data_IF_703628053578
#
_entry.id   IF_703628053578
#
_cell.length_a   1.000
_cell.length_b   1.000
_cell.length_c   1.000
_cell.angle_alpha   90.00
_cell.angle_beta   90.00
_cell.angle_gamma   90.00
#
_symmetry.space_group_name_H-M   'P 1'
#
loop_
_entity.id
_entity.type
_entity.pdbx_description
1 polymer ?
#
# COMPACT_ATOMS: atom_id res chain seq x y z
N UNK A 1 55.03 -9.21 -69.99
CA UNK A 1 55.76 -8.62 -68.78
C UNK A 1 55.46 -7.33 -68.64
N UNK A 2 55.10 -6.49 -69.80
CA UNK A 2 55.08 -5.44 -68.99
C UNK A 2 53.09 -5.47 -68.63
N UNK A 3 52.50 -6.01 -69.35
CA UNK A 3 50.84 -6.23 -68.46
C UNK A 3 50.87 -7.16 -67.16
N UNK A 4 52.08 -8.23 -66.91
CA UNK A 4 51.44 -8.27 -65.67
C UNK A 4 52.08 -7.27 -64.76
N UNK A 5 52.99 -6.40 -64.51
CA UNK A 5 53.35 -5.34 -63.63
C UNK A 5 52.24 -4.24 -63.63
N UNK A 6 52.10 -4.07 -64.75
CA UNK A 6 50.57 -2.88 -64.29
C UNK A 6 49.17 -3.59 -63.83
N UNK A 7 48.97 -4.79 -64.04
CA UNK A 7 48.25 -5.62 -63.19
C UNK A 7 48.35 -5.57 -61.53
N UNK A 8 49.77 -5.90 -61.28
CA UNK A 8 50.10 -6.25 -60.10
C UNK A 8 50.68 -4.80 -59.50
N UNK A 9 50.84 -3.68 -59.73
CA UNK A 9 50.39 -2.61 -59.08
C UNK A 9 48.82 -1.92 -59.28
N UNK A 10 48.33 -2.54 -59.92
CA UNK A 10 46.51 -2.21 -59.95
C UNK A 10 45.65 -2.81 -58.31
N UNK A 11 46.39 -4.23 -58.50
CA UNK A 11 46.29 -5.21 -57.46
C UNK A 11 46.77 -4.77 -55.64
N UNK A 12 47.77 -4.57 -55.78
CA UNK A 12 48.73 -3.46 -55.10
C UNK A 12 47.52 -2.30 -54.69
N UNK A 13 47.48 -1.22 -55.05
CA UNK A 13 46.68 -0.30 -55.03
C UNK A 13 45.15 -0.59 -54.32
N UNK A 14 44.68 -1.46 -54.86
CA UNK A 14 43.18 -2.43 -54.60
C UNK A 14 43.58 -2.67 -53.40
N UNK A 15 44.34 -3.11 -53.28
CA UNK A 15 44.58 -4.12 -51.81
C UNK A 15 44.89 -2.50 -50.78
N UNK A 16 45.54 -2.07 -51.08
CA UNK A 16 45.97 -0.55 -50.17
C UNK A 16 44.84 0.25 -49.71
N UNK A 17 44.37 0.52 -50.56
CA UNK A 17 42.80 0.96 -50.25
C UNK A 17 41.81 0.22 -49.95
N UNK A 18 41.43 -0.71 -49.84
CA UNK A 18 40.33 -1.84 -49.13
C UNK A 18 41.10 -1.92 -47.58
N UNK A 19 42.58 -2.16 -46.87
CA UNK A 19 42.73 -1.90 -46.18
C UNK A 19 43.26 -0.69 -45.06
N UNK A 20 42.78 0.25 -46.10
CA UNK A 20 42.41 1.53 -45.40
C UNK A 20 41.10 2.09 -45.14
N UNK A 21 40.37 1.40 -46.08
CA UNK A 21 38.54 1.35 -45.83
C UNK A 21 38.64 1.03 -44.71
N UNK A 22 39.30 -0.48 -44.60
CA UNK A 22 38.74 -1.62 -42.92
C UNK A 22 39.63 -1.09 -41.89
N UNK A 23 40.55 -0.42 -41.50
CA UNK A 23 41.62 0.75 -40.77
C UNK A 23 40.20 1.91 -40.58
N UNK A 24 40.14 2.45 -41.06
CA UNK A 24 38.64 3.66 -41.25
C UNK A 24 37.72 3.31 -40.16
N UNK A 25 37.35 2.35 -40.97
CA UNK A 25 35.54 1.84 -40.54
C UNK A 25 35.89 1.02 -39.01
N UNK A 26 37.05 0.25 -39.16
CA UNK A 26 37.61 -0.44 -37.52
C UNK A 26 37.66 0.73 -36.60
N UNK A 27 38.57 2.15 -36.66
CA UNK A 27 38.79 3.03 -35.71
C UNK A 27 37.47 3.70 -35.16
N UNK A 28 36.36 4.06 -36.40
CA UNK A 28 35.17 4.57 -36.12
C UNK A 28 34.27 3.63 -35.67
N UNK A 29 34.39 2.44 -35.70
CA UNK A 29 33.41 1.61 -34.62
C UNK A 29 34.12 1.49 -33.23
N UNK A 30 35.48 1.76 -33.03
CA UNK A 30 36.26 1.78 -31.46
C UNK A 30 36.19 3.06 -30.90
N UNK A 31 35.87 4.21 -31.81
CA UNK A 31 35.15 5.02 -31.27
C UNK A 31 33.84 5.50 -30.35
N UNK A 32 32.82 4.89 -31.22
CA UNK A 32 31.90 4.93 -31.15
C UNK A 32 31.37 4.17 -30.07
N UNK A 33 32.36 3.05 -29.44
CA UNK A 33 32.09 1.59 -28.26
C UNK A 33 32.56 2.99 -27.33
N UNK A 34 33.36 3.82 -27.38
CA UNK A 34 34.05 4.44 -26.53
C UNK A 34 33.07 5.69 -26.10
N UNK A 35 32.70 5.93 -26.65
CA UNK A 35 31.08 7.41 -26.89
C UNK A 35 29.93 6.33 -26.00
N UNK A 36 30.20 5.26 -26.26
CA UNK A 36 28.69 4.61 -25.32
C UNK A 36 29.44 4.40 -24.25
N UNK A 37 30.74 3.64 -23.74
CA UNK A 37 30.74 3.68 -22.56
C UNK A 37 31.26 5.03 -21.42
N UNK A 38 31.38 5.83 -22.57
CA UNK A 38 31.09 7.11 -21.58
C UNK A 38 29.65 7.80 -21.29
N UNK A 39 29.19 7.36 -21.96
CA UNK A 39 27.58 7.37 -22.18
C UNK A 39 26.88 6.80 -21.32
N UNK A 40 27.17 5.45 -20.78
CA UNK A 40 26.75 4.50 -19.61
C UNK A 40 27.37 5.28 -18.18
N UNK A 41 28.29 5.57 -18.27
CA UNK A 41 29.10 6.35 -17.07
C UNK A 41 28.58 7.70 -16.85
N UNK A 42 28.22 8.46 -17.41
CA UNK A 42 27.55 9.54 -17.16
C UNK A 42 25.95 9.19 -16.66
N UNK A 43 25.38 8.52 -17.46
CA UNK A 43 23.95 8.13 -16.40
C UNK A 43 24.19 7.43 -15.29
N UNK A 44 24.79 6.44 -14.99
CA UNK A 44 25.10 6.02 -13.47
C UNK A 44 25.58 6.97 -12.70
N UNK A 45 26.34 7.97 -12.81
CA UNK A 45 26.68 9.40 -12.18
C UNK A 45 25.65 10.40 -12.01
N UNK A 46 24.23 10.29 -13.03
CA UNK A 46 23.47 11.12 -12.83
C UNK A 46 23.44 12.04 -13.61
N UNK A 47 23.97 12.63 -14.57
CA UNK A 47 24.27 13.53 -15.56
C UNK A 47 22.72 13.41 -16.64
N UNK A 48 21.84 13.94 -17.12
CA UNK A 48 20.75 13.65 -17.47
C UNK A 48 20.51 14.35 -19.09
N UNK A 49 21.73 14.79 -19.74
CA UNK A 49 21.49 15.43 -20.79
C UNK A 49 22.56 14.14 -21.89
N UNK A 50 21.55 13.11 -22.43
CA UNK A 50 22.36 12.39 -23.48
C UNK A 50 21.39 13.08 -24.49
N UNK A 51 22.67 13.46 -25.91
CA UNK A 51 22.20 13.76 -27.15
C UNK A 51 22.03 12.68 -28.09
N UNK A 52 20.51 12.27 -28.01
CA UNK A 52 19.99 11.04 -29.05
C UNK A 52 20.62 11.58 -30.26
N UNK A 53 20.58 12.45 -31.32
CA UNK A 53 20.55 12.73 -32.51
C UNK A 53 22.49 12.01 -33.14
N UNK A 54 23.39 11.71 -32.30
CA UNK A 54 24.35 11.69 -32.69
C UNK A 54 24.71 10.28 -32.83
N UNK A 55 24.07 8.95 -32.92
CA UNK A 55 24.29 7.84 -33.54
C UNK A 55 23.64 7.40 -34.74
N UNK A 56 24.49 7.20 -35.96
CA UNK A 56 24.08 6.49 -37.23
C UNK A 56 23.90 5.09 -36.79
N UNK A 57 22.69 4.68 -37.82
CA UNK A 57 21.78 3.50 -38.02
C UNK A 57 22.91 2.10 -38.50
N UNK A 58 22.16 1.31 -37.50
CA UNK A 58 23.23 0.29 -37.36
C UNK A 58 23.02 -0.52 -36.37
N UNK A 59 23.80 -1.86 -35.69
CA UNK A 59 24.08 -2.60 -34.98
C UNK A 59 24.24 -2.16 -33.98
N UNK A 60 24.83 -0.92 -33.74
CA UNK A 60 25.73 -0.13 -32.40
C UNK A 60 24.17 0.40 -31.85
N UNK A 61 23.66 0.85 -32.58
CA UNK A 61 22.35 1.66 -32.37
C UNK A 61 21.41 1.21 -31.41
N UNK A 62 21.38 -0.50 -32.02
CA UNK A 62 20.38 -1.06 -31.32
C UNK A 62 20.71 -1.42 -29.68
N UNK A 63 22.16 -1.76 -29.95
CA UNK A 63 22.75 -2.46 -28.31
C UNK A 63 22.87 -1.17 -27.45
N UNK A 64 22.83 0.17 -27.69
CA UNK A 64 22.62 1.79 -27.09
C UNK A 64 21.36 1.46 -26.76
N UNK A 65 20.44 1.40 -27.59
CA UNK A 65 19.08 1.62 -27.25
C UNK A 65 18.29 0.74 -26.23
N UNK A 66 19.35 -0.68 -26.21
CA UNK A 66 18.73 -1.71 -24.99
C UNK A 66 19.74 -0.99 -23.90
N UNK A 67 20.77 -1.04 -24.12
CA UNK A 67 21.66 -0.30 -22.66
C UNK A 67 20.70 0.75 -22.04
N UNK A 68 20.57 1.57 -22.51
CA UNK A 68 19.71 2.54 -22.43
C UNK A 68 18.07 2.60 -21.62
N UNK A 69 17.41 1.52 -22.31
CA UNK A 69 16.24 0.95 -21.45
C UNK A 69 16.39 0.09 -20.33
N UNK A 70 17.55 -0.52 -20.11
CA UNK A 70 18.44 -1.27 -18.91
C UNK A 70 18.63 -0.15 -17.96
N UNK A 71 19.23 0.34 -18.24
CA UNK A 71 19.73 1.62 -17.25
C UNK A 71 17.91 2.52 -16.66
N UNK A 72 17.59 3.15 -17.61
CA UNK A 72 16.47 3.48 -16.96
C UNK A 72 15.78 2.65 -15.98
N UNK A 73 15.56 1.02 -16.65
CA UNK A 73 14.57 0.36 -15.75
C UNK A 73 15.42 0.00 -13.87
N UNK A 74 16.38 0.17 -14.41
CA UNK A 74 17.77 0.08 -12.93
C UNK A 74 17.82 1.04 -12.02
N UNK A 75 17.39 2.75 -12.65
CA UNK A 75 17.10 3.56 -12.17
C UNK A 75 15.96 3.61 -11.86
N UNK A 76 14.90 3.20 -11.85
CA UNK A 76 13.43 3.37 -11.87
C UNK A 76 13.16 2.43 -10.41
N UNK A 77 13.42 1.70 -10.56
CA UNK A 77 13.90 0.24 -9.57
C UNK A 77 14.59 0.86 -8.24
N UNK A 78 15.68 1.70 -8.55
CA UNK A 78 16.87 1.99 -7.28
C UNK A 78 15.94 3.15 -6.50
N UNK A 79 14.95 4.11 -7.73
CA UNK A 79 14.37 5.14 -6.99
C UNK A 79 12.68 4.25 -6.20
N UNK A 80 12.17 3.49 -6.88
CA UNK A 80 11.17 2.56 -5.87
C UNK A 80 11.83 2.09 -4.58
N UNK A 81 12.78 1.34 -5.00
CA UNK A 81 13.57 0.71 -3.44
C UNK A 81 14.17 1.75 -2.35
N UNK A 82 14.23 3.20 -3.05
CA UNK A 82 14.59 4.08 -2.09
C UNK A 82 13.12 4.82 -1.16
N UNK A 83 12.51 4.72 -2.45
CA UNK A 83 11.28 5.17 -1.60
C UNK A 83 10.50 4.01 -0.91
N UNK A 84 10.41 2.80 -1.10
CA UNK A 84 10.31 1.58 -0.07
C UNK A 84 11.01 1.94 1.28
N UNK A 85 12.24 1.65 1.13
CA UNK A 85 12.83 1.92 2.55
C UNK A 85 12.69 3.41 3.10
N UNK A 86 12.44 4.42 2.57
CA UNK A 86 12.05 5.59 3.28
C UNK A 86 11.09 5.33 4.13
N UNK A 87 9.68 4.77 3.42
CA UNK A 87 8.27 4.67 4.13
C UNK A 87 8.90 3.22 5.34
N UNK A 88 9.39 2.55 4.75
CA UNK A 88 9.40 1.39 5.57
C UNK A 88 10.15 2.23 7.29
N UNK A 89 11.13 3.08 7.28
CA UNK A 89 11.62 3.96 8.36
C UNK A 89 10.54 4.86 9.03
N UNK A 90 9.83 5.46 7.92
CA UNK A 90 9.10 6.05 8.72
C UNK A 90 8.04 5.22 9.16
N UNK A 91 7.46 4.10 8.94
CA UNK A 91 6.79 3.53 9.26
C UNK A 91 7.17 2.95 10.74
N UNK A 92 8.52 2.23 10.97
CA UNK A 92 8.83 1.89 12.50
C UNK A 92 9.26 3.05 13.44
N UNK A 93 9.24 4.46 12.78
CA UNK A 93 9.35 4.96 13.72
C UNK A 93 8.03 5.49 14.03
N UNK A 94 6.50 5.63 13.14
CA UNK A 94 5.48 5.96 13.92
C UNK A 94 5.03 4.60 14.86
N UNK A 95 5.28 3.44 14.64
CA UNK A 95 5.19 1.84 15.50
C UNK A 95 5.59 2.34 16.75
N UNK A 96 6.91 2.87 16.58
CA UNK A 96 7.84 3.18 18.27
C UNK A 96 7.10 3.86 18.60
N UNK A 97 6.30 5.43 18.17
CA UNK A 97 6.11 5.91 18.94
C UNK A 97 4.57 5.54 19.60
N UNK A 98 3.93 4.72 18.68
CA UNK A 98 2.67 4.48 19.12
C UNK A 98 2.33 3.58 20.22
N UNK A 99 3.77 2.49 20.15
CA UNK A 99 4.05 1.63 21.73
C UNK A 99 4.61 2.26 22.44
N UNK A 100 5.42 3.69 22.33
CA UNK A 100 5.85 4.76 23.82
C UNK A 100 5.04 5.02 24.38
N UNK A 101 3.67 5.59 24.02
CA UNK A 101 2.79 5.92 24.71
C UNK A 101 1.85 5.29 25.58
N UNK A 102 1.68 4.01 25.42
CA UNK A 102 0.87 3.22 26.30
C UNK A 102 1.89 2.14 26.75
N UNK A 103 2.78 2.53 26.71
CA UNK A 103 4.19 1.91 27.76
C UNK A 103 4.36 2.79 28.85
N UNK A 104 4.90 4.24 28.55
CA UNK A 104 4.92 5.20 29.22
C UNK A 104 3.33 5.29 30.74
N UNK A 105 2.23 5.02 29.72
CA UNK A 105 1.15 4.86 31.10
C UNK A 105 1.36 4.04 32.03
N UNK A 106 1.52 2.73 31.16
CA UNK A 106 1.47 0.69 31.92
C UNK A 106 2.30 1.67 33.05
N UNK A 107 3.92 2.34 32.59
CA UNK A 107 4.68 2.01 33.53
C UNK A 107 4.26 3.65 35.04
N UNK A 108 3.36 4.35 34.39
CA UNK A 108 3.02 5.42 35.47
C UNK A 108 1.59 4.80 36.44
N UNK A 109 0.81 3.98 35.76
CA UNK A 109 -0.40 3.38 36.41
C UNK A 109 0.83 1.96 37.91
N UNK A 110 1.67 1.22 37.20
CA UNK A 110 2.75 0.75 38.17
C UNK A 110 2.83 1.77 39.20
N UNK A 111 3.37 2.42 38.75
CA UNK A 111 3.71 3.39 39.96
C UNK A 111 3.10 3.52 41.01
N UNK A 112 1.75 3.84 40.84
CA UNK A 112 0.51 4.07 41.59
C UNK A 112 -0.03 3.12 42.12
N UNK A 113 -0.12 2.15 41.42
CA UNK A 113 -0.30 0.82 42.38
C UNK A 113 0.63 0.63 43.47
N UNK A 114 1.61 0.80 43.30
CA UNK A 114 2.58 0.76 44.58
C UNK A 114 2.91 1.72 45.76
N UNK A 115 1.53 2.50 45.54
CA UNK A 115 1.39 3.80 46.67
C UNK A 115 0.36 2.65 47.98
N UNK A 116 1.07 2.86 49.01
CA UNK A 116 0.66 2.17 50.11
C UNK A 116 -0.78 2.42 50.93
N UNK A 117 -1.55 3.81 50.80
CA UNK A 117 -2.28 3.97 50.48
C UNK A 117 -3.75 4.24 49.67
N UNK A 118 -3.42 2.81 48.63
CA UNK A 118 -4.26 2.96 47.41
C UNK A 118 -5.73 2.21 48.11
N UNK A 119 -6.77 3.13 48.42
CA UNK A 119 -8.20 2.08 48.38
C UNK A 119 -8.63 0.92 47.22
N UNK A 120 -9.47 -0.25 48.13
CA UNK A 120 -9.50 -1.14 47.24
C UNK A 120 -10.06 -0.74 45.74
N UNK A 121 -10.99 0.18 45.77
CA UNK A 121 -11.75 0.80 44.54
C UNK A 121 -10.96 1.50 43.16
N UNK A 122 -9.86 2.15 43.65
CA UNK A 122 -8.86 2.64 42.68
C UNK A 122 -8.05 1.91 42.37
N UNK A 123 -7.37 0.92 43.52
CA UNK A 123 -6.31 -0.77 43.17
C UNK A 123 -7.51 -0.98 41.56
N UNK A 124 -8.34 -1.14 42.02
CA UNK A 124 -9.06 -1.92 40.97
C UNK A 124 -9.12 -1.19 39.64
N UNK A 125 -9.42 -0.28 39.69
CA UNK A 125 -10.02 1.23 38.44
C UNK A 125 -8.51 0.66 37.80
N UNK A 126 -7.22 1.20 38.57
CA UNK A 126 -5.92 1.63 37.65
C UNK A 126 -5.49 0.21 37.33
N UNK A 127 -5.71 -1.41 38.13
CA UNK A 127 -6.15 -2.79 37.32
C UNK A 127 -6.57 -2.47 35.75
N UNK A 128 -7.98 -1.93 35.96
CA UNK A 128 -8.63 -1.84 34.71
C UNK A 128 -7.93 -1.46 33.47
N UNK A 129 -7.43 -0.15 33.74
CA UNK A 129 -7.24 1.02 32.67
C UNK A 129 -5.87 0.08 32.19
N UNK A 130 -4.86 -0.78 33.45
CA UNK A 130 -3.73 -1.40 32.80
C UNK A 130 -3.83 -2.46 31.66
N UNK A 131 -5.26 -3.52 31.90
CA UNK A 131 -5.73 -4.11 30.77
C UNK A 131 -6.01 -3.93 29.84
N UNK A 132 -6.48 -2.93 29.51
CA UNK A 132 -7.07 -1.80 28.37
C UNK A 132 -5.98 -1.60 27.56
N UNK A 133 -5.03 -1.03 28.66
CA UNK A 133 -3.49 -0.48 27.53
C UNK A 133 -2.87 -1.84 26.91
N UNK A 134 -2.90 -2.69 27.85
CA UNK A 134 -2.23 -4.01 27.57
C UNK A 134 -2.94 -4.38 26.12
N UNK A 135 -4.16 -4.89 26.27
CA UNK A 135 -5.01 -5.23 25.12
C UNK A 135 -4.74 -4.45 23.80
N UNK A 136 -4.38 -3.06 24.17
CA UNK A 136 -4.41 -1.99 23.22
C UNK A 136 -3.55 -2.21 22.34
N UNK A 137 -2.56 -2.81 23.08
CA UNK A 137 -0.80 -2.87 22.31
C UNK A 137 -1.06 -4.53 21.96
N UNK A 138 -1.28 -5.10 22.47
CA UNK A 138 -1.50 -6.60 21.89
C UNK A 138 -2.47 -6.29 20.32
N UNK A 139 -3.38 -5.80 20.37
CA UNK A 139 -4.16 -5.38 19.36
C UNK A 139 -3.25 -5.12 18.06
N UNK A 140 -2.31 -3.98 18.73
CA UNK A 140 -1.61 -2.91 17.52
C UNK A 140 -0.63 -4.11 17.08
N UNK A 141 0.07 -5.08 18.00
CA UNK A 141 1.11 -5.60 17.47
C UNK A 141 0.71 -6.72 16.29
N UNK A 142 -0.31 -7.20 16.75
CA UNK A 142 -1.27 -8.53 16.02
C UNK A 142 -1.67 -7.21 14.57
N UNK A 143 -1.72 -6.59 14.74
CA UNK A 143 -2.51 -5.73 13.88
C UNK A 143 -1.27 -5.42 12.78
N UNK A 144 -0.10 -5.27 13.34
CA UNK A 144 0.63 -4.74 12.53
C UNK A 144 1.46 -6.31 11.84
N UNK A 145 1.05 -7.25 12.83
CA UNK A 145 2.07 -8.29 11.84
C UNK A 145 1.22 -8.88 10.80
N UNK A 146 -0.60 -9.10 10.66
CA UNK A 146 -1.03 -8.75 9.64
C UNK A 146 -0.84 -7.86 8.48
N UNK A 147 -0.82 -6.70 9.03
CA UNK A 147 -0.10 -5.74 7.62
C UNK A 147 0.92 -5.81 7.31
N UNK A 148 2.26 -6.61 7.48
CA UNK A 148 3.30 -7.12 7.25
C UNK A 148 3.20 -8.34 6.08
N UNK A 149 2.64 -9.16 6.99
CA UNK A 149 2.16 -10.81 6.28
C UNK A 149 1.68 -10.64 4.23
N UNK A 150 0.44 -9.14 4.84
CA UNK A 150 -0.37 -8.40 3.58
C UNK A 150 0.96 -7.83 1.98
N UNK A 151 1.77 -6.68 3.07
CA UNK A 151 2.62 -6.42 2.38
C UNK A 151 3.49 -6.85 1.53
N UNK A 152 4.06 -8.42 2.57
CA UNK A 152 5.13 -9.41 1.86
C UNK A 152 4.28 -10.41 0.65
N UNK A 153 2.75 -9.83 0.52
CA UNK A 153 1.94 -10.71 -0.78
C UNK A 153 2.51 -12.53 -0.13
N UNK A 154 2.64 -12.71 1.52
CA UNK A 154 2.35 -13.89 2.07
C UNK A 154 1.33 -14.59 1.82
N UNK A 155 0.25 -13.79 2.40
CA UNK A 155 -1.29 -14.32 2.25
C UNK A 155 -1.61 -14.58 1.26
N UNK A 156 -2.40 -15.80 1.95
CA UNK A 156 -3.04 -16.99 0.69
C UNK A 156 -4.51 -16.75 1.14
N UNK A 157 -5.03 -16.06 0.13
CA UNK A 157 -6.64 -15.86 0.60
C UNK A 157 -7.47 -17.13 0.33
N UNK A 158 -8.13 -17.67 1.37
CA UNK A 158 -8.67 -18.79 0.82
C UNK A 158 -10.28 -18.34 0.43
N UNK A 159 -10.22 -18.69 -1.43
CA UNK A 159 -11.71 -17.60 -2.02
C UNK A 159 -12.45 -18.89 -2.08
N UNK A 160 -13.49 -18.81 -1.00
CA UNK A 160 -14.69 -19.40 -1.34
C UNK A 160 -16.15 -18.74 -1.54
N UNK A 161 -17.49 -19.41 -1.86
CA UNK A 161 -18.40 -18.20 -1.89
C UNK A 161 -18.96 -18.11 0.00
N UNK A 162 -18.91 -16.86 -0.03
CA UNK A 162 -19.56 -16.51 1.43
C UNK A 162 -20.49 -15.26 1.13
N UNK A 163 -21.16 -16.10 1.94
CA UNK A 163 -22.48 -15.61 2.16
C UNK A 163 -22.60 -13.74 2.96
N UNK A 164 -23.26 -12.47 2.01
CA UNK A 164 -22.92 -11.54 2.47
C UNK A 164 -23.36 -11.05 4.06
N UNK A 165 -24.62 -11.85 3.85
CA UNK A 165 -25.45 -11.63 5.29
C UNK A 165 -24.86 -12.20 6.60
N UNK A 166 -24.16 -13.54 6.79
CA UNK A 166 -23.48 -14.65 7.55
C UNK A 166 -22.00 -13.32 7.85
N UNK A 167 -21.23 -13.31 6.88
CA UNK A 167 -20.20 -12.50 7.20
C UNK A 167 -20.53 -10.92 7.75
N UNK A 168 -21.59 -9.77 7.43
CA UNK A 168 -22.08 -8.76 7.88
C UNK A 168 -22.12 -9.23 9.19
N UNK A 169 -23.26 -9.94 9.70
CA UNK A 169 -23.61 -10.36 10.73
C UNK A 169 -22.37 -10.99 12.04
N UNK A 170 -21.14 -11.67 11.25
CA UNK A 170 -20.10 -12.15 12.24
C UNK A 170 -19.18 -10.89 12.27
N UNK A 171 -19.08 -10.10 11.45
CA UNK A 171 -18.46 -8.38 11.76
C UNK A 171 -19.15 -7.67 12.84
N UNK A 172 -20.06 -7.71 12.55
CA UNK A 172 -21.05 -6.64 13.45
C UNK A 172 -20.92 -7.49 15.04
N UNK A 173 -21.16 -9.02 15.40
CA UNK A 173 -21.03 -9.26 16.25
C UNK A 173 -20.33 -8.46 17.62
N UNK A 174 -19.21 -8.47 17.72
CA UNK A 174 -18.10 -7.80 18.75
C UNK A 174 -19.25 -6.25 19.36
N UNK A 175 -19.68 -5.63 18.26
CA UNK A 175 -19.70 -4.23 18.48
C UNK A 175 -21.45 -4.16 18.74
N UNK A 176 -21.96 -5.11 19.09
CA UNK A 176 -23.14 -5.17 19.03
C UNK A 176 -23.52 -4.80 20.53
N UNK A 177 -22.63 -5.08 21.68
CA UNK A 177 -23.15 -4.60 22.85
C UNK A 177 -22.35 -3.28 23.24
N UNK A 178 -21.32 -2.81 22.58
CA UNK A 178 -20.12 -1.81 22.77
C UNK A 178 -21.68 -0.27 21.51
N UNK A 179 -22.24 -0.63 21.01
CA UNK A 179 -23.46 -0.30 20.36
C UNK A 179 -24.87 0.15 21.11
N UNK A 180 -25.09 -0.95 21.83
CA UNK A 180 -26.17 -1.19 22.61
C UNK A 180 -26.02 0.20 23.78
N UNK A 181 -24.87 -0.08 24.45
CA UNK A 181 -24.33 0.96 25.88
C UNK A 181 -24.34 2.28 25.20
N UNK A 182 -24.01 2.59 23.96
CA UNK A 182 -24.00 4.12 23.12
C UNK A 182 -25.68 4.20 22.63
N UNK A 183 -26.92 3.23 22.86
CA UNK A 183 -27.81 3.45 22.32
C UNK A 183 -28.01 3.39 20.98
N UNK A 184 -26.92 2.89 20.47
CA UNK A 184 -26.93 3.31 18.84
C UNK A 184 -27.78 2.53 17.90
N UNK A 185 -28.37 2.13 16.79
CA UNK A 185 -29.13 1.74 16.09
C UNK A 185 -28.32 0.87 15.14
N UNK A 186 -28.56 -0.07 15.08
CA UNK A 186 -27.61 -0.59 13.15
C UNK A 186 -28.76 -1.61 12.86
N UNK A 187 -28.94 -1.01 11.60
CA UNK A 187 -29.97 -2.14 10.55
C UNK A 187 -29.10 -2.32 9.57
N UNK A 188 -29.61 -3.68 9.25
CA UNK A 188 -28.68 -4.55 8.60
C UNK A 188 -29.92 -5.29 7.49
N UNK A 189 -29.49 -4.88 5.75
CA UNK A 189 -30.27 -5.19 4.81
C UNK A 189 -29.39 -6.49 3.63
N UNK A 190 -28.92 -7.07 4.21
CA UNK A 190 -28.20 -8.17 3.13
C UNK A 190 -28.47 -9.68 2.55
N UNK A 191 -28.13 -9.52 1.39
CA UNK A 191 -28.80 -10.86 0.56
C UNK A 191 -27.62 -10.53 -0.79
N UNK A 192 -27.03 -11.85 -1.16
CA UNK A 192 -26.43 -12.53 -2.19
C UNK A 192 -24.80 -13.34 -1.56
N UNK A 193 -24.01 -13.51 -2.46
CA UNK A 193 -22.31 -14.04 -1.82
C UNK A 193 -21.46 -12.93 -2.64
N UNK A 194 -20.66 -13.45 -1.89
CA UNK A 194 -19.41 -12.99 -3.16
C UNK A 194 -18.00 -14.12 -2.89
N UNK A 195 -17.22 -14.20 -3.44
CA UNK A 195 -15.91 -15.21 -3.84
C UNK A 195 -14.56 -14.40 -2.95
N UNK A 196 -14.28 -14.73 -1.56
CA UNK A 196 -13.44 -14.42 -0.95
C UNK A 196 -12.85 -15.20 0.25
N UNK A 197 -12.05 -14.45 1.13
CA UNK A 197 -11.60 -15.11 2.11
C UNK A 197 -12.83 -14.67 3.42
N UNK A 198 -13.58 -15.09 3.98
CA UNK A 198 -14.52 -15.25 5.05
C UNK A 198 -13.78 -14.63 6.29
N UNK A 199 -13.01 -15.01 6.84
CA UNK A 199 -12.01 -14.50 8.26
C UNK A 199 -11.55 -13.05 7.74
N UNK A 200 -10.58 -12.76 6.79
CA UNK A 200 -10.11 -11.30 6.51
C UNK A 200 -10.94 -10.75 6.22
N UNK A 201 -12.56 -10.91 5.42
CA UNK A 201 -13.49 -10.27 5.00
C UNK A 201 -14.23 -9.73 6.04
N UNK A 202 -14.51 -10.68 7.22
CA UNK A 202 -15.17 -10.38 8.20
C UNK A 202 -14.13 -9.20 9.56
N UNK A 203 -12.80 -9.16 9.37
CA UNK A 203 -11.49 -8.30 10.14
C UNK A 203 -11.84 -7.22 9.05
N UNK A 204 -12.07 -6.95 7.72
CA UNK A 204 -12.06 -5.38 7.30
C UNK A 204 -13.31 -4.88 7.58
N UNK A 205 -14.71 -5.91 7.53
CA UNK A 205 -16.12 -4.82 7.60
C UNK A 205 -16.05 -4.52 8.75
N UNK A 206 -15.40 -5.44 9.76
CA UNK A 206 -15.65 -4.91 11.32
C UNK A 206 -14.71 -3.75 11.79
N UNK A 207 -13.44 -3.72 10.99
CA UNK A 207 -12.98 -2.37 11.41
C UNK A 207 -13.85 -0.94 10.69
N UNK A 208 -14.17 -1.21 9.21
CA UNK A 208 -14.76 0.05 9.44
C UNK A 208 -16.70 0.23 10.00
N UNK A 209 -16.78 -1.02 10.45
CA UNK A 209 -18.06 -0.62 11.27
C UNK A 209 -17.98 0.17 13.07
N UNK A 210 -16.55 -0.51 13.12
CA UNK A 210 -16.36 0.23 13.89
C UNK A 210 -15.54 1.74 14.35
N UNK A 211 -15.38 1.85 13.23
CA UNK A 211 -15.32 3.22 13.01
C UNK A 211 -16.15 3.66 12.39
N UNK A 212 -17.07 3.35 12.07
CA UNK A 212 -18.33 3.98 11.91
C UNK A 212 -19.22 4.11 13.37
N UNK A 213 -19.07 3.46 14.22
CA UNK A 213 -19.60 3.39 15.89
C UNK A 213 -18.93 4.08 16.36
N UNK A 214 -17.64 4.65 16.38
CA UNK A 214 -17.01 5.47 17.13
C UNK A 214 -17.12 6.99 16.92
N UNK A 215 -17.52 7.50 15.55
CA UNK A 215 -17.69 8.33 14.95
C UNK A 215 -19.22 8.90 14.89
N UNK A 216 -20.19 7.93 15.47
CA UNK A 216 -21.47 7.94 14.94
C UNK A 216 -21.99 8.58 16.58
N UNK A 217 -22.75 9.29 17.05
CA UNK A 217 -23.10 10.47 18.58
C UNK A 217 -23.57 8.75 19.12
N UNK A 218 -24.30 9.54 20.26
CA UNK A 218 -24.84 8.60 21.24
C UNK A 218 -26.66 8.43 20.75
N UNK A 219 -27.41 7.48 20.51
CA UNK A 219 -28.57 7.34 20.06
C UNK A 219 -28.39 7.94 18.38
N UNK A 220 -27.31 7.48 17.86
CA UNK A 220 -27.01 7.43 16.46
C UNK A 220 -27.33 6.16 15.80
N UNK A 221 -27.52 6.51 14.31
CA UNK A 221 -27.79 4.87 13.46
C UNK A 221 -26.53 4.41 12.72
N UNK A 222 -25.96 3.08 12.53
CA UNK A 222 -25.99 2.53 11.39
C UNK A 222 -26.43 1.71 10.34
N UNK A 223 -26.18 2.03 8.93
CA UNK A 223 -26.81 1.56 8.17
C UNK A 223 -25.59 -0.03 7.08
N UNK A 224 -26.46 -1.14 6.83
CA UNK A 224 -25.16 -1.93 6.44
C UNK A 224 -26.51 -2.51 5.24
N UNK A 225 -26.00 -1.64 3.85
CA UNK A 225 -26.97 -2.92 3.10
C UNK A 225 -25.53 -2.95 1.79
N UNK A 226 -25.92 -4.58 1.83
CA UNK A 226 -25.48 -5.05 0.98
C UNK A 226 -26.27 -6.19 -0.14
N UNK A 227 -25.70 -6.02 -1.50
CA UNK A 227 -26.20 -6.25 -2.62
C UNK A 227 -25.37 -7.60 -3.84
N UNK A 228 -25.79 -8.43 -4.47
CA UNK A 228 -25.18 -8.27 -5.32
C UNK A 228 -25.61 -8.69 -6.65
N UNK A 229 -25.07 -8.32 -7.96
CA UNK A 229 -25.54 -8.27 -9.61
C UNK A 229 -24.38 -9.14 -10.17
N UNK A 230 -24.97 -9.04 -11.55
CA UNK A 230 -24.18 -9.86 -12.17
C UNK A 230 -22.43 -9.37 -12.66
N UNK A 231 -22.45 -7.96 -12.36
CA UNK A 231 -21.18 -7.81 -12.30
C UNK A 231 -20.14 -7.55 -11.00
N UNK A 232 -20.63 -7.72 -9.85
CA UNK A 232 -19.74 -7.78 -8.19
C UNK A 232 -20.89 -7.56 -7.27
N UNK A 233 -20.07 -7.86 -6.00
CA UNK A 233 -20.77 -7.44 -4.91
C UNK A 233 -20.68 -6.60 -4.11
N UNK A 234 -22.14 -5.37 -3.60
CA UNK A 234 -21.48 -4.61 -2.92
C UNK A 234 -21.71 -4.25 -1.84
N UNK A 235 -20.99 -3.76 -0.76
CA UNK A 235 -21.48 -3.55 1.06
C UNK A 235 -20.98 -2.15 0.77
N UNK A 236 -22.43 -1.58 1.34
CA UNK A 236 -22.43 -0.57 1.56
C UNK A 236 -22.63 -0.11 3.02
N UNK A 237 -21.56 1.25 4.00
CA UNK A 237 -22.16 0.99 5.64
C UNK A 237 -22.08 2.65 5.52
N UNK A 238 -23.65 3.07 6.14
CA UNK A 238 -23.61 4.48 6.56
C UNK A 238 -23.51 4.59 7.72
N UNK A 239 -23.24 5.84 8.11
CA UNK A 239 -23.55 6.42 9.65
C UNK A 239 -24.41 7.63 9.22
N UNK A 240 -24.90 8.44 10.31
CA UNK A 240 -24.96 9.60 10.55
C UNK A 240 -24.42 10.91 11.21
N UNK A 241 -22.79 10.08 11.02
CA UNK A 241 -22.00 11.02 12.42
C UNK A 241 -22.12 12.24 11.72
N UNK A 242 -20.88 12.90 12.07
CA UNK A 242 -20.57 14.48 12.01
C UNK A 242 -19.85 13.82 10.29
N UNK A 243 -19.49 13.25 9.62
CA UNK A 243 -19.03 12.98 8.47
C UNK A 243 -17.26 12.98 8.54
N UNK A 244 -16.52 13.00 7.66
CA UNK A 244 -15.28 13.33 7.32
C UNK A 244 -14.76 14.35 6.73
N UNK A 245 -13.65 14.84 7.11
CA UNK A 245 -13.46 16.23 6.71
C UNK A 245 -12.93 15.89 5.21
N UNK A 246 -12.79 17.21 4.51
CA UNK A 246 -12.60 17.21 3.22
C UNK A 246 -11.17 17.05 3.05
N UNK A 247 -10.71 17.62 3.98
CA UNK A 247 -8.79 17.39 4.23
C UNK A 247 -8.19 15.83 4.27
N UNK A 248 -9.12 15.18 5.44
CA UNK A 248 -9.09 13.79 5.73
C UNK A 248 -8.95 12.62 4.98
N UNK A 249 -10.69 13.06 4.09
CA UNK A 249 -10.99 12.29 3.13
C UNK A 249 -10.31 11.12 2.21
N UNK A 250 -8.94 12.18 1.49
CA UNK A 250 -7.99 11.09 0.51
C UNK A 250 -6.88 10.48 1.77
N UNK A 251 -6.90 10.60 2.98
CA UNK A 251 -5.91 10.13 4.03
C UNK A 251 -6.36 9.29 4.55
N UNK A 252 -7.71 8.79 5.33
CA UNK A 252 -8.15 7.75 5.93
C UNK A 252 -8.21 6.67 5.62
N UNK A 253 -7.51 5.97 4.48
CA UNK A 253 -7.02 4.53 4.37
C UNK A 253 -5.59 4.46 4.53
N UNK A 254 -4.79 5.85 4.58
CA UNK A 254 -3.22 5.80 4.86
C UNK A 254 -2.99 5.11 6.44
N UNK A 255 -1.80 4.60 6.44
CA UNK A 255 -1.26 3.72 8.03
C UNK A 255 -1.08 4.99 9.08
N UNK A 256 -1.53 4.68 10.22
CA UNK A 256 -1.64 5.95 10.95
C UNK A 256 -2.05 6.80 11.26
N UNK A 257 -2.88 7.66 9.83
CA UNK A 257 -3.39 8.66 9.43
C UNK A 257 -4.39 8.67 10.80
N UNK A 258 -4.67 9.82 11.57
CA UNK A 258 -5.62 10.07 12.07
C UNK A 258 -6.37 11.61 12.00
N UNK A 259 -7.16 11.71 11.68
CA UNK A 259 -8.52 13.14 11.34
C UNK A 259 -8.29 13.60 12.72
N UNK A 260 -8.41 14.97 12.56
CA UNK A 260 -8.01 16.15 13.62
C UNK A 260 -9.23 15.99 14.41
N UNK A 261 -10.09 15.74 14.57
CA UNK A 261 -10.79 15.46 15.49
C UNK A 261 -11.04 14.18 16.19
N UNK A 262 -9.97 13.59 16.28
CA UNK A 262 -9.42 11.81 16.84
C UNK A 262 -9.04 11.53 17.98
N UNK A 263 -9.96 11.26 19.09
CA UNK A 263 -9.86 11.19 20.22
C UNK A 263 -8.97 10.37 20.89
N UNK A 264 -7.22 10.44 20.01
CA UNK A 264 -6.29 9.74 20.45
C UNK A 264 -6.67 8.54 21.10
N UNK A 265 -7.27 7.87 21.14
CA UNK A 265 -7.76 6.46 21.33
C UNK A 265 -7.28 5.28 20.42
N UNK A 266 -7.38 5.55 18.97
CA UNK A 266 -7.40 4.83 18.05
C UNK A 266 -5.67 4.72 17.18
N UNK A 267 -5.19 3.58 16.80
CA UNK A 267 -3.88 3.70 16.49
C UNK A 267 -4.03 4.46 14.76
N UNK A 268 -4.82 4.39 14.16
CA UNK A 268 -5.14 4.78 12.85
C UNK A 268 -4.78 3.74 11.68
N UNK A 269 -4.79 2.82 11.65
CA UNK A 269 -4.09 1.65 11.62
C UNK A 269 -5.70 0.33 10.83
N UNK A 270 -6.71 0.55 11.17
CA UNK A 270 -8.28 -0.31 10.76
C UNK A 270 -8.69 -0.02 9.59
N UNK A 271 -8.54 1.15 8.94
CA UNK A 271 -9.17 1.25 7.85
C UNK A 271 -7.94 0.80 6.23
N UNK A 272 -6.45 1.54 6.93
CA UNK A 272 -5.59 0.99 6.12
C UNK A 272 -5.71 -0.81 5.96
N UNK A 273 -6.11 -1.26 7.61
CA UNK A 273 -5.89 -2.90 6.91
C UNK A 273 -7.09 -3.30 6.42
N UNK A 274 -8.21 -2.64 5.98
CA UNK A 274 -9.21 -2.90 5.40
C UNK A 274 -9.69 -2.52 4.42
N UNK A 275 -8.52 -1.58 3.82
CA UNK A 275 -8.27 -1.42 2.48
C UNK A 275 -7.10 -2.97 1.43
N UNK A 276 -6.32 -3.25 2.53
CA UNK A 276 -5.64 -4.05 2.35
C UNK A 276 -5.81 -5.88 1.85
N UNK A 277 -6.61 -5.62 2.91
CA UNK A 277 -7.79 -6.90 2.41
C UNK A 277 -8.56 -7.03 2.00
N UNK A 278 -9.32 -5.81 1.00
CA UNK A 278 -10.36 -5.96 0.07
C UNK A 278 -9.68 -6.12 -1.27
N UNK A 279 -8.33 -5.10 -1.33
CA UNK A 279 -7.82 -4.84 -2.53
C UNK A 279 -6.98 -5.93 -3.03
N UNK A 280 -6.15 -6.93 -1.90
CA UNK A 280 -5.51 -8.13 -1.79
C UNK A 280 -6.37 -9.27 -2.31
N UNK A 281 -7.85 -9.08 -1.80
CA UNK A 281 -8.72 -9.82 -2.65
C UNK A 281 -9.24 -9.37 -3.93
N UNK A 282 -8.66 -8.38 -4.78
CA UNK A 282 -9.58 -8.07 -6.15
C UNK A 282 -10.65 -7.12 -6.18
N UNK A 283 -10.67 -6.77 -4.77
CA UNK A 283 -12.27 -5.72 -5.05
C UNK A 283 -11.78 -4.14 -4.22
N UNK A 284 -12.27 -3.31 -4.57
CA UNK A 284 -12.06 -1.73 -4.21
C UNK A 284 -12.95 -1.30 -2.39
N UNK A 285 -12.48 -0.40 -1.93
CA UNK A 285 -13.50 0.25 -1.21
C UNK A 285 -13.31 1.89 -1.40
N UNK A 286 -14.14 2.75 -1.65
CA UNK A 286 -14.27 4.44 -0.93
C UNK A 286 -15.05 4.78 0.05
N UNK A 287 -14.38 5.95 0.44
CA UNK A 287 -15.21 6.66 1.17
C UNK A 287 -15.53 7.97 0.85
N UNK A 288 -16.69 8.35 1.46
CA UNK A 288 -17.48 9.48 0.66
C UNK A 288 -18.38 9.93 2.06
N UNK A 289 -18.54 11.59 2.07
CA UNK A 289 -20.00 12.29 2.95
C UNK A 289 -20.74 11.51 2.47
N UNK A 290 -21.92 11.41 2.85
CA UNK A 290 -23.29 11.22 2.66
C UNK A 290 -24.46 12.62 3.18
N UNK A 291 -25.63 12.83 2.57
CA UNK A 291 -26.11 14.07 2.39
C UNK A 291 -27.28 13.76 3.59
N UNK A 292 -27.71 14.27 4.52
CA UNK A 292 -27.39 15.86 4.87
C UNK A 292 -26.00 15.62 5.98
N UNK A 293 -25.81 14.58 6.52
CA UNK A 293 -24.60 14.22 7.81
C UNK A 293 -24.30 12.78 7.27
N UNK A 294 -23.16 12.57 7.78
CA UNK A 294 -22.46 11.47 7.84
C UNK A 294 -21.15 10.68 6.92
N UNK A 295 -21.19 9.57 7.20
CA UNK A 295 -19.84 8.60 5.88
C UNK A 295 -20.39 7.80 5.47
N UNK A 296 -20.43 7.32 4.44
CA UNK A 296 -20.64 6.18 3.17
C UNK A 296 -19.34 5.56 3.24
N UNK A 297 -18.87 4.37 3.27
CA UNK A 297 -18.35 3.30 2.47
C UNK A 297 -18.71 2.54 2.26
N UNK A 298 -17.97 2.38 0.92
CA UNK A 298 -18.47 1.37 -0.24
C UNK A 298 -17.27 0.25 -0.72
N UNK A 299 -17.86 -0.89 -0.65
CA UNK A 299 -17.03 -2.04 -0.92
C UNK A 299 -17.65 -2.28 -1.72
N UNK A 300 -16.91 -2.83 -2.89
CA UNK A 300 -17.28 -3.77 -4.11
C UNK A 300 -16.42 -5.04 -4.25
N UNK A 301 -16.18 -6.23 -4.78
CA UNK A 301 -15.92 -7.56 -5.01
C UNK A 301 -16.54 -7.71 -6.31
N UNK A 302 -15.58 -7.46 -7.48
CA UNK A 302 -15.46 -7.55 -8.56
C UNK A 302 -15.78 -9.44 -8.98
N UNK A 303 -16.59 -9.83 -9.71
CA UNK A 303 -16.90 -11.43 -10.23
C UNK A 303 -15.54 -11.14 -11.51
N UNK A 304 -14.73 -12.08 -11.03
CA UNK A 304 -14.18 -12.38 -12.50
C UNK A 304 -14.45 -12.55 -13.12
N UNK A 305 -14.02 -11.47 -14.30
CA UNK A 305 -14.47 -12.44 -16.29
C UNK A 305 -13.93 -14.02 -16.23
N UNK A 306 -15.43 -14.32 -16.76
CA UNK A 306 -15.17 -16.17 -16.89
C UNK A 306 -14.20 -16.33 -18.21
#
# INVERSE_FOLDING_TARGET
FFFDIRAGLTAAGLSLLLMLIYCASTYRRYQSIAALAGDIDQILHGDHAIDFDSYSEGELSILHSEIYKMTIRLREQQQTLTREKAHLADSIADISHQIRTPLTSINLLIGLLSEPKLTDARRQQLIHELYELLSRIDWLITTLLKISKLDAGTVQFNKETVSLEMLINKSCAPLLIPMELRGQALLIHADGAFRGDFSWSCEAIGNIVKNCMEHTPEGGRIEIEATENALFSEIIIKDNGTGISPEDLPHIFERFYKGKDSDGKSFGIGLALSRMIITGQGGTVKAENRKPVGAMFTIRFYKGTV
#
